data_IF_614481627833
#
_entry.id   IF_614481627833
#
_cell.length_a   1.000
_cell.length_b   1.000
_cell.length_c   1.000
_cell.angle_alpha   90.00
_cell.angle_beta   90.00
_cell.angle_gamma   90.00
#
_symmetry.space_group_name_H-M   'P 1'
#
loop_
_entity.id
_entity.type
_entity.pdbx_description
1 polymer ?
#
# COMPACT_ATOMS: atom_id res chain seq x y z
N UNK A 1 -11.39 12.83 -9.34
CA UNK A 1 -11.74 14.27 -8.77
C UNK A 1 -12.99 13.78 -7.56
N UNK A 2 -13.21 12.96 -7.89
CA UNK A 2 -13.94 12.22 -6.55
C UNK A 2 -13.56 11.89 -5.06
N UNK A 3 -11.97 11.54 -5.14
CA UNK A 3 -11.30 11.30 -3.81
C UNK A 3 -11.14 12.88 -3.04
N UNK A 4 -10.87 13.70 -3.83
CA UNK A 4 -11.11 15.46 -3.53
C UNK A 4 -12.33 15.62 -2.59
N UNK A 5 -13.53 15.71 -3.14
CA UNK A 5 -14.76 15.26 -2.59
C UNK A 5 -14.91 14.65 -1.01
N UNK A 6 -14.59 12.93 -1.27
CA UNK A 6 -14.14 12.13 -0.07
C UNK A 6 -13.43 13.46 0.88
N UNK A 7 -12.24 13.53 0.88
CA UNK A 7 -10.98 14.69 1.73
C UNK A 7 -11.97 16.08 2.30
N UNK A 8 -13.09 16.46 0.77
CA UNK A 8 -13.41 17.29 1.63
C UNK A 8 -14.77 17.20 2.60
N UNK A 9 -15.53 16.03 1.90
CA UNK A 9 -16.75 15.67 3.10
C UNK A 9 -15.89 15.06 4.53
N UNK A 10 -15.08 14.58 4.73
CA UNK A 10 -14.32 14.31 5.81
C UNK A 10 -13.66 15.58 6.48
N UNK A 11 -13.22 16.15 6.12
CA UNK A 11 -13.16 17.99 6.62
C UNK A 11 -14.09 18.30 7.26
N UNK A 12 -15.45 18.72 6.30
CA UNK A 12 -16.68 19.15 7.17
C UNK A 12 -16.98 18.34 8.20
N UNK A 13 -16.85 16.99 8.35
CA UNK A 13 -17.75 15.96 9.35
C UNK A 13 -16.30 16.68 10.45
N UNK A 14 -15.27 16.67 10.29
CA UNK A 14 -13.92 17.30 11.66
C UNK A 14 -15.04 18.74 12.00
N UNK A 15 -14.71 19.57 11.27
CA UNK A 15 -15.24 21.12 11.32
C UNK A 15 -17.20 20.79 12.35
N UNK A 16 -17.55 19.75 12.23
CA UNK A 16 -18.98 20.03 12.54
C UNK A 16 -18.58 18.99 14.29
N UNK A 17 -17.90 18.41 14.07
CA UNK A 17 -17.58 17.62 15.29
C UNK A 17 -16.71 18.57 15.86
N UNK A 18 -15.95 19.05 16.07
CA UNK A 18 -14.79 20.66 16.21
C UNK A 18 -16.64 21.63 17.05
N UNK A 19 -17.26 21.85 16.32
CA UNK A 19 -18.59 22.63 16.79
C UNK A 19 -19.16 22.54 17.60
N UNK A 20 -19.56 21.07 17.63
CA UNK A 20 -20.49 20.62 18.64
C UNK A 20 -19.22 19.75 19.62
N UNK A 21 -18.19 20.17 19.87
CA UNK A 21 -17.19 20.61 21.19
C UNK A 21 -17.22 21.42 21.49
N UNK A 22 -17.02 22.48 21.09
CA UNK A 22 -16.86 23.74 21.09
C UNK A 22 -18.20 24.44 22.09
N UNK A 23 -19.32 23.56 21.58
CA UNK A 23 -20.35 24.20 21.85
C UNK A 23 -21.19 23.18 23.66
N UNK A 24 -20.32 22.22 23.53
CA UNK A 24 -20.53 21.23 24.73
C UNK A 24 -19.44 21.73 26.26
N UNK A 25 -18.92 22.82 26.05
CA UNK A 25 -18.06 23.53 27.36
C UNK A 25 -19.09 24.29 27.95
N UNK A 26 -20.14 24.07 28.15
CA UNK A 26 -21.57 24.87 28.88
C UNK A 26 -22.11 24.26 30.24
N UNK A 27 -21.23 24.40 31.08
CA UNK A 27 -22.40 23.83 32.46
C UNK A 27 -22.18 22.68 33.29
N UNK A 28 -22.09 22.60 34.72
CA UNK A 28 -21.95 21.30 35.05
C UNK A 28 -20.99 20.68 35.82
N UNK A 29 -19.89 20.46 36.46
CA UNK A 29 -18.70 19.70 36.46
C UNK A 29 -18.81 18.30 36.20
N UNK A 30 -20.02 17.47 36.71
CA UNK A 30 -19.90 15.98 36.40
C UNK A 30 -19.95 15.75 34.57
N UNK A 31 -21.24 16.74 34.29
CA UNK A 31 -21.74 16.60 33.02
C UNK A 31 -20.70 16.99 32.08
N UNK A 32 -19.67 18.41 32.14
CA UNK A 32 -18.54 18.99 31.55
C UNK A 32 -17.29 17.61 31.81
N UNK A 33 -17.59 17.61 33.00
CA UNK A 33 -16.37 15.97 32.80
C UNK A 33 -16.52 14.95 31.70
N UNK A 34 -17.88 14.53 31.58
CA UNK A 34 -18.36 13.46 31.07
C UNK A 34 -18.60 14.02 29.21
N UNK A 35 -18.72 15.39 29.36
CA UNK A 35 -18.73 16.02 27.93
C UNK A 35 -17.15 16.32 27.39
N UNK A 36 -16.46 16.72 28.29
CA UNK A 36 -15.05 16.80 28.50
C UNK A 36 -14.40 15.73 27.75
N UNK A 37 -14.27 14.64 28.46
CA UNK A 37 -14.14 13.73 27.90
C UNK A 37 -14.82 12.53 26.41
N UNK A 38 -15.68 12.97 26.14
CA UNK A 38 -17.18 12.51 24.87
C UNK A 38 -16.17 13.69 23.99
N UNK A 39 -15.73 14.98 24.24
CA UNK A 39 -15.07 15.94 23.31
C UNK A 39 -13.87 15.26 22.90
N UNK A 40 -13.42 14.51 24.35
CA UNK A 40 -11.61 14.53 23.36
C UNK A 40 -11.65 13.03 22.79
N UNK A 41 -12.72 12.48 23.00
CA UNK A 41 -13.19 11.13 22.31
C UNK A 41 -13.35 11.48 20.46
N UNK A 42 -13.94 12.77 20.53
CA UNK A 42 -14.51 12.82 18.72
C UNK A 42 -13.26 13.82 18.74
N UNK A 43 -12.24 13.95 19.35
CA UNK A 43 -11.44 14.92 18.68
C UNK A 43 -10.37 13.94 18.61
N UNK A 44 -10.19 12.74 19.23
CA UNK A 44 -9.33 11.69 19.23
C UNK A 44 -9.77 10.99 17.81
N UNK A 45 -11.05 10.42 17.61
CA UNK A 45 -11.75 10.20 16.44
C UNK A 45 -11.16 11.18 15.13
N UNK A 46 -11.89 11.94 14.77
CA UNK A 46 -11.57 13.31 14.24
C UNK A 46 -10.18 13.17 13.55
N UNK A 47 -9.08 13.42 14.86
CA UNK A 47 -7.55 12.81 14.14
C UNK A 47 -7.14 12.11 13.86
N UNK A 48 -7.83 10.58 14.11
CA UNK A 48 -7.39 9.52 13.24
C UNK A 48 -8.29 9.18 12.11
N UNK A 49 -9.44 9.64 11.77
CA UNK A 49 -10.16 10.40 10.57
C UNK A 49 -9.05 11.16 9.99
N UNK A 50 -8.43 11.93 9.99
CA UNK A 50 -8.00 12.52 9.66
C UNK A 50 -6.65 12.19 9.21
N UNK A 51 -6.12 11.52 10.18
CA UNK A 51 -4.81 10.37 9.87
C UNK A 51 -4.82 9.63 8.30
N UNK A 52 -6.01 8.78 9.08
CA UNK A 52 -6.40 7.94 7.57
C UNK A 52 -6.76 8.42 6.36
N UNK A 53 -7.45 9.16 6.36
CA UNK A 53 -7.38 10.44 5.26
C UNK A 53 -6.31 10.51 4.32
N UNK A 54 -5.36 11.61 4.99
CA UNK A 54 -3.66 11.67 4.54
C UNK A 54 -3.28 10.43 4.14
N UNK A 55 -3.45 9.60 4.91
CA UNK A 55 -2.71 8.11 4.01
C UNK A 55 -3.60 7.64 2.76
N UNK A 56 -4.71 7.54 3.16
CA UNK A 56 -5.39 7.20 1.28
C UNK A 56 -5.15 8.19 0.52
N UNK A 57 -4.57 9.42 0.67
CA UNK A 57 -4.23 10.13 -0.49
C UNK A 57 -2.50 9.62 -1.24
N UNK A 58 -1.79 8.72 -0.95
CA UNK A 58 -1.15 8.06 -1.16
C UNK A 58 -1.59 6.79 -2.04
N UNK A 59 -2.77 6.41 -2.33
CA UNK A 59 -3.60 5.32 -2.66
C UNK A 59 -4.28 6.12 -3.83
N UNK A 60 -3.55 5.44 -4.93
CA UNK A 60 -3.95 5.97 -6.54
C UNK A 60 -5.44 5.12 -6.86
N UNK A 61 -6.45 5.37 -7.36
CA UNK A 61 -7.39 4.92 -8.24
C UNK A 61 -6.79 4.49 -9.54
N UNK A 62 -6.78 2.77 -9.67
CA UNK A 62 -7.06 2.34 -10.67
C UNK A 62 -7.97 1.88 -11.53
N UNK A 63 -8.48 2.29 -12.54
CA UNK A 63 -9.28 2.00 -13.85
C UNK A 63 -8.98 1.52 -14.71
N UNK A 64 -8.78 -0.04 -15.48
CA UNK A 64 -8.17 -0.56 -16.30
C UNK A 64 -7.03 -1.18 -16.10
N UNK A 65 -5.91 -1.40 -16.62
CA UNK A 65 -4.31 -1.55 -16.84
C UNK A 65 -3.69 -0.75 -16.50
N UNK A 66 -3.01 -0.42 -15.16
CA UNK A 66 -2.15 0.24 -14.68
C UNK A 66 -0.25 0.42 -14.58
N UNK A 67 0.45 0.52 -14.71
CA UNK A 67 1.59 -0.08 -14.07
C UNK A 67 1.68 0.77 -13.00
N UNK A 68 2.28 0.37 -11.95
CA UNK A 68 1.87 0.30 -10.34
C UNK A 68 3.82 0.79 -10.28
N UNK A 69 4.67 0.19 -11.06
CA UNK A 69 5.97 0.27 -10.60
C UNK A 69 6.71 -0.51 -12.13
N UNK A 70 8.07 0.22 -12.25
CA UNK A 70 8.74 -0.44 -12.65
C UNK A 70 10.38 -0.52 -11.99
N UNK A 71 10.61 -1.92 -11.98
CA UNK A 71 11.59 -2.55 -11.21
C UNK A 71 13.00 -3.04 -12.06
N UNK A 72 14.15 -2.05 -11.94
CA UNK A 72 15.42 -2.62 -12.49
C UNK A 72 16.47 -3.33 -11.53
N UNK A 73 17.15 -4.39 -12.30
CA UNK A 73 18.01 -5.04 -11.54
C UNK A 73 19.68 -4.87 -11.88
N UNK A 74 20.29 -4.62 -11.09
CA UNK A 74 21.90 -4.66 -11.01
C UNK A 74 22.38 -5.77 -9.78
N UNK A 75 23.33 -6.26 -10.72
CA UNK A 75 24.15 -7.37 -10.11
C UNK A 75 25.42 -7.12 -9.49
N UNK A 76 25.27 -7.34 -8.04
CA UNK A 76 26.50 -6.67 -7.08
C UNK A 76 27.53 -7.71 -6.77
N UNK A 77 27.51 -8.67 -6.89
CA UNK A 77 27.61 -10.24 -6.10
C UNK A 77 27.12 -11.71 -6.89
N UNK A 78 27.73 -12.49 -6.43
CA UNK A 78 27.17 -13.95 -6.23
C UNK A 78 25.44 -14.25 -5.45
N UNK A 79 24.55 -13.85 -6.29
CA UNK A 79 22.99 -13.92 -6.10
C UNK A 79 22.85 -12.32 -5.13
N UNK A 80 23.81 -11.77 -5.20
CA UNK A 80 23.88 -10.57 -4.80
C UNK A 80 22.94 -9.38 -5.82
N UNK A 81 21.77 -8.68 -5.34
CA UNK A 81 21.25 -8.07 -6.61
C UNK A 81 21.24 -6.50 -5.72
N UNK A 82 20.61 -5.22 -6.45
CA UNK A 82 20.72 -4.36 -5.93
C UNK A 82 19.32 -4.00 -6.80
N UNK A 83 17.83 -3.76 -6.25
CA UNK A 83 16.71 -3.49 -7.16
C UNK A 83 16.45 -1.93 -7.24
N UNK A 84 15.95 -1.12 -7.74
CA UNK A 84 15.28 0.17 -8.20
C UNK A 84 14.01 0.24 -8.26
N UNK A 85 13.50 0.17 -7.18
CA UNK A 85 12.16 0.24 -7.78
C UNK A 85 11.62 2.06 -7.83
N UNK A 86 11.20 2.09 -9.33
CA UNK A 86 10.25 3.55 -9.41
C UNK A 86 9.14 3.11 -9.05
N UNK A 87 8.34 3.88 -8.36
CA UNK A 87 7.35 4.05 -8.43
C UNK A 87 5.92 4.83 -9.53
N UNK A 88 4.53 5.07 -9.57
CA UNK A 88 4.11 5.35 -10.77
C UNK A 88 4.49 6.99 -10.52
N UNK A 89 4.92 7.99 -9.52
CA UNK A 89 5.13 8.72 -9.35
C UNK A 89 6.52 9.67 -9.47
N UNK A 90 7.13 8.51 -9.69
CA UNK A 90 9.09 8.77 -9.86
C UNK A 90 10.19 8.92 -8.97
N UNK A 91 9.01 8.27 -7.69
CA UNK A 91 10.13 8.09 -6.70
C UNK A 91 10.32 6.81 -6.12
N UNK A 92 11.63 6.77 -6.21
CA UNK A 92 12.63 5.81 -6.09
C UNK A 92 12.83 4.64 -4.96
N UNK A 93 13.04 3.72 -4.58
CA UNK A 93 13.05 2.51 -3.71
C UNK A 93 14.51 1.87 -3.80
N UNK A 94 15.59 2.31 -3.09
CA UNK A 94 16.51 1.03 -3.71
C UNK A 94 17.02 0.14 -2.49
N UNK A 95 16.93 -0.77 -3.01
CA UNK A 95 16.96 -2.41 -2.20
C UNK A 95 17.52 -3.20 -2.46
N UNK A 96 18.24 -3.80 -1.24
CA UNK A 96 19.36 -4.69 -1.61
C UNK A 96 18.90 -6.30 -1.58
N UNK A 97 19.03 -7.01 -2.42
CA UNK A 97 18.14 -8.24 -2.13
C UNK A 97 19.25 -9.02 -2.62
N UNK A 98 18.78 -10.64 -1.74
CA UNK A 98 19.65 -11.31 -1.94
C UNK A 98 19.02 -12.75 -2.52
N UNK A 99 19.71 -14.12 -3.56
CA UNK A 99 18.72 -14.52 -4.13
C UNK A 99 18.68 -14.86 -5.18
N UNK A 100 18.02 -15.18 -6.36
CA UNK A 100 17.83 -15.46 -8.12
C UNK A 100 16.20 -15.19 -8.15
N UNK A 101 15.43 -15.57 -7.54
CA UNK A 101 14.30 -14.99 -7.36
C UNK A 101 13.35 -13.79 -6.71
N UNK A 102 12.61 -13.12 -7.56
CA UNK A 102 11.85 -11.76 -6.76
C UNK A 102 10.56 -11.67 -6.68
N UNK A 103 9.70 -11.09 -5.88
CA UNK A 103 8.88 -10.92 -5.69
C UNK A 103 7.83 -9.96 -5.41
N UNK A 104 7.24 -9.13 -5.99
CA UNK A 104 6.47 -7.78 -5.32
C UNK A 104 4.98 -8.29 -4.42
N UNK A 105 5.15 -7.91 -3.52
CA UNK A 105 3.78 -7.71 -3.01
C UNK A 105 3.10 -6.37 -3.22
N UNK A 106 1.90 -6.09 -3.16
CA UNK A 106 0.71 -4.90 -3.43
C UNK A 106 -0.06 -4.90 -2.19
N UNK A 107 -0.41 -3.58 -1.89
CA UNK A 107 -1.76 -3.78 -0.66
C UNK A 107 -2.96 -3.64 -1.38
N UNK A 108 -3.88 -3.87 -1.33
CA UNK A 108 -5.10 -3.68 -1.82
C UNK A 108 -6.16 -3.02 -0.86
N UNK A 109 -6.73 -2.37 -1.60
CA UNK A 109 -8.22 -1.38 -0.56
C UNK A 109 -9.17 -1.78 -1.23
N UNK A 110 -10.40 -2.18 -1.35
CA UNK A 110 -11.16 -2.21 -2.18
C UNK A 110 -12.70 -1.83 -1.71
N UNK A 111 -13.94 -1.23 -2.47
CA UNK A 111 -14.84 -0.81 -1.63
C UNK A 111 -16.17 -2.07 -2.06
N UNK A 112 -17.11 -1.73 -1.27
CA UNK A 112 -17.95 -2.78 -1.69
C UNK A 112 -18.79 -2.85 -2.93
N UNK A 113 -19.36 -3.99 -3.81
CA UNK A 113 -19.97 -3.56 -5.24
C UNK A 113 -21.02 -2.20 -5.46
N UNK A 114 -21.64 -2.02 -4.00
CA UNK A 114 -22.22 -0.79 -4.21
C UNK A 114 -22.30 0.56 -4.37
N UNK A 115 -20.59 0.68 -3.14
CA UNK A 115 -19.93 1.90 -3.43
C UNK A 115 -19.25 2.42 -4.36
N UNK A 116 -18.62 1.02 -5.23
CA UNK A 116 -17.80 1.05 -6.78
C UNK A 116 -19.10 1.51 -7.43
N UNK A 117 -20.09 1.24 -7.68
CA UNK A 117 -21.18 1.81 -8.62
C UNK A 117 -20.96 3.22 -8.54
N UNK A 118 -21.24 4.02 -7.02
CA UNK A 118 -20.83 5.13 -6.99
C UNK A 118 -19.84 6.05 -7.45
N UNK A 119 -18.93 5.20 -7.98
CA UNK A 119 -17.27 5.60 -8.63
C UNK A 119 -16.11 5.65 -7.74
N UNK A 120 -16.19 4.93 -6.67
CA UNK A 120 -15.19 4.30 -5.64
C UNK A 120 -14.22 3.64 -6.45
N UNK A 121 -13.45 3.92 -6.66
CA UNK A 121 -12.04 2.64 -7.47
C UNK A 121 -11.19 2.26 -6.43
N UNK A 122 -10.43 1.02 -6.41
CA UNK A 122 -10.11 0.28 -5.51
C UNK A 122 -9.01 0.78 -5.92
N UNK A 123 -7.97 1.05 -4.16
CA UNK A 123 -7.04 1.85 -4.13
C UNK A 123 -5.78 0.46 -4.65
N UNK A 124 -4.89 1.00 -4.78
CA UNK A 124 -3.18 0.19 -4.46
C UNK A 124 -1.97 0.59 -4.02
N UNK A 125 -1.21 0.39 -3.37
CA UNK A 125 0.07 0.37 -2.76
C UNK A 125 1.53 -0.60 -3.06
N UNK A 126 2.49 -0.33 -3.32
CA UNK A 126 3.25 -0.90 -3.03
C UNK A 126 3.64 -1.49 -1.34
N UNK A 127 3.67 -2.76 -1.25
CA UNK A 127 3.92 -3.29 0.28
C UNK A 127 5.59 -3.51 0.78
N UNK A 128 5.82 -4.81 -0.48
CA UNK A 128 7.39 -4.79 -0.38
C UNK A 128 7.73 -5.49 -1.34
N UNK A 129 8.93 -6.17 -1.30
CA UNK A 129 9.79 -6.81 -2.37
C UNK A 129 10.12 -7.77 -1.51
N UNK A 130 10.59 -9.59 -2.12
CA UNK A 130 10.93 -10.63 -1.31
C UNK A 130 11.96 -11.01 -2.77
N UNK A 131 13.01 -11.40 -1.90
CA UNK A 131 14.00 -11.90 -2.78
C UNK A 131 13.68 -13.74 -2.23
N UNK A 132 14.09 -14.76 -3.28
CA UNK A 132 13.98 -16.14 -2.70
C UNK A 132 15.43 -16.79 -3.71
N UNK A 133 15.93 -17.89 -3.10
CA UNK A 133 16.81 -18.67 -4.02
C UNK A 133 16.63 -19.89 -4.43
N UNK A 134 16.62 -20.14 -5.32
CA UNK A 134 16.46 -21.88 -6.53
C UNK A 134 16.73 -22.78 -5.06
N UNK A 135 17.74 -22.72 -4.71
CA UNK A 135 18.24 -24.21 -4.14
C UNK A 135 17.18 -23.74 -2.61
N UNK A 136 16.89 -25.33 -2.25
CA UNK A 136 16.26 -25.40 -0.70
C UNK A 136 17.52 -25.43 0.30
N UNK A 137 18.33 -25.66 0.30
CA UNK A 137 19.39 -26.12 1.06
C UNK A 137 19.94 -24.44 0.91
N UNK A 138 19.96 -23.79 0.43
CA UNK A 138 20.30 -22.06 0.79
C UNK A 138 19.53 -21.60 0.89
N UNK A 139 17.83 -22.01 0.88
CA UNK A 139 16.68 -20.96 0.98
C UNK A 139 16.46 -21.42 2.56
N UNK A 140 16.41 -22.35 3.09
CA UNK A 140 16.40 -22.89 4.37
C UNK A 140 17.58 -22.13 5.53
N UNK A 141 18.90 -21.74 5.10
CA UNK A 141 19.61 -21.42 5.84
C UNK A 141 19.77 -20.10 5.59
N UNK A 142 19.00 -19.56 4.59
CA UNK A 142 18.59 -17.71 4.56
C UNK A 142 17.91 -17.40 5.59
N UNK A 143 18.09 -16.05 5.59
CA UNK A 143 17.41 -15.42 7.10
C UNK A 143 16.58 -14.44 5.89
N UNK A 144 15.49 -14.87 5.60
CA UNK A 144 14.40 -13.87 4.89
C UNK A 144 14.08 -12.71 5.26
N UNK A 145 14.55 -12.07 4.08
CA UNK A 145 13.90 -10.87 4.62
C UNK A 145 12.95 -10.15 3.52
N UNK A 146 11.67 -9.74 3.27
CA UNK A 146 10.94 -8.96 2.92
C UNK A 146 11.49 -7.74 3.34
N UNK A 147 11.50 -7.15 2.05
CA UNK A 147 12.54 -5.33 2.11
C UNK A 147 10.89 -4.33 1.91
N UNK A 148 10.49 -3.90 3.11
CA UNK A 148 9.12 -3.03 2.85
C UNK A 148 9.31 -2.12 2.04
N UNK A 149 8.62 -2.12 0.89
CA UNK A 149 8.49 -0.33 -0.44
C UNK A 149 7.90 0.42 0.64
N UNK A 150 6.84 0.72 1.42
CA UNK A 150 6.10 1.59 1.79
C UNK A 150 5.85 1.94 3.62
N UNK A 151 6.85 2.66 3.69
CA UNK A 151 7.44 2.58 4.89
C UNK A 151 6.02 3.86 4.96
N UNK A 152 4.84 3.54 6.20
CA UNK A 152 4.57 4.79 6.67
C UNK A 152 5.12 6.04 7.51
N UNK A 153 5.04 7.05 7.28
CA UNK A 153 5.47 8.46 7.60
C UNK A 153 5.58 8.48 8.78
N UNK A 154 4.12 7.61 9.48
CA UNK A 154 3.99 8.25 11.23
C UNK A 154 3.76 7.59 11.91
N UNK A 155 3.76 6.15 11.27
CA UNK A 155 3.14 5.05 12.53
C UNK A 155 2.41 4.54 12.44
N UNK A 156 1.50 5.03 11.94
CA UNK A 156 0.55 4.84 11.77
C UNK A 156 -0.48 3.90 10.08
N UNK A 157 -0.80 2.76 10.19
CA UNK A 157 -0.67 1.89 8.65
C UNK A 157 -2.21 1.81 8.56
N UNK A 158 -3.09 2.59 7.71
CA UNK A 158 -4.27 2.17 7.55
C UNK A 158 -4.91 1.22 6.80
N UNK A 159 -4.09 0.73 6.81
CA UNK A 159 -4.10 -1.06 5.83
C UNK A 159 -4.17 -1.82 7.07
N UNK A 160 -3.10 -1.81 8.15
CA UNK A 160 -3.24 -2.74 8.62
C UNK A 160 -4.15 -2.66 10.21
N UNK A 161 -4.74 -0.87 10.15
CA UNK A 161 -5.64 -0.94 11.37
C UNK A 161 -7.06 -1.85 10.72
N UNK A 162 -7.22 -1.67 9.28
CA UNK A 162 -8.59 -2.51 8.51
C UNK A 162 -8.56 -4.09 8.72
N UNK A 163 -6.92 -4.53 8.73
CA UNK A 163 -6.59 -5.78 8.91
C UNK A 163 -6.99 -6.04 10.21
N UNK A 164 -6.75 -5.65 11.16
CA UNK A 164 -6.80 -5.40 12.93
C UNK A 164 -8.12 -6.02 13.19
N UNK A 165 -9.09 -4.47 12.48
CA UNK A 165 -10.26 -4.23 13.12
C UNK A 165 -11.46 -4.96 12.53
N UNK A 166 -10.69 -5.48 11.40
CA UNK A 166 -11.54 -6.40 10.12
C UNK A 166 -12.39 -6.23 9.10
N UNK A 167 -12.41 -7.00 7.61
CA UNK A 167 -12.78 -6.24 6.81
C UNK A 167 -14.56 -6.59 6.96
N UNK A 168 -15.12 -4.95 6.16
CA UNK A 168 -16.49 -5.11 6.57
C UNK A 168 -16.99 -5.60 5.15
N UNK A 169 -17.79 -5.58 4.92
CA UNK A 169 -19.42 -5.32 3.36
C UNK A 169 -18.81 -4.42 3.11
N UNK A 170 -18.43 -3.02 3.40
CA UNK A 170 -18.02 -1.94 2.99
C UNK A 170 -16.87 -1.90 2.47
N UNK A 171 -15.89 -1.77 3.28
CA UNK A 171 -14.65 -1.97 3.12
C UNK A 171 -13.65 -3.04 3.32
N UNK A 172 -12.71 -3.65 2.48
CA UNK A 172 -12.16 -4.82 2.13
C UNK A 172 -10.87 -4.40 1.89
N UNK A 173 -9.88 -4.83 2.86
CA UNK A 173 -8.31 -4.82 2.61
C UNK A 173 -7.35 -6.32 2.27
N UNK A 174 -6.63 -6.23 1.45
CA UNK A 174 -6.19 -7.63 0.66
C UNK A 174 -4.48 -7.46 0.17
N UNK A 175 -4.10 -8.01 0.65
CA UNK A 175 -2.77 -8.17 -0.25
C UNK A 175 -3.04 -9.05 -1.93
N UNK A 176 -2.51 -8.41 -2.43
CA UNK A 176 -1.86 -9.97 -3.80
C UNK A 176 -0.71 -9.34 -4.14
N UNK A 177 -0.11 -10.57 -4.60
CA UNK A 177 1.37 -10.65 -5.00
C UNK A 177 1.67 -11.12 -6.43
N UNK A 178 3.03 -10.60 -6.86
CA UNK A 178 3.08 -11.47 -8.20
C UNK A 178 3.70 -12.70 -7.98
N UNK A 179 3.74 -13.09 -8.91
CA UNK A 179 4.88 -14.94 -9.25
C UNK A 179 6.01 -14.47 -9.32
N UNK A 180 6.76 -15.18 -8.59
CA UNK A 180 8.38 -15.38 -8.74
C UNK A 180 8.82 -15.81 -9.70
N UNK A 181 9.57 -14.38 -10.26
CA UNK A 181 10.52 -14.50 -11.53
C UNK A 181 12.30 -14.19 -11.27
N UNK A 182 12.44 -14.18 -12.17
CA UNK A 182 14.06 -14.33 -12.12
C UNK A 182 14.83 -13.24 -11.87
N UNK A 183 15.66 -12.91 -11.31
CA UNK A 183 16.75 -11.56 -11.17
C UNK A 183 17.50 -11.70 -11.91
N UNK A 184 17.85 -10.94 -12.93
CA UNK A 184 19.16 -10.91 -14.18
C UNK A 184 19.63 -9.31 -14.35
N UNK A 185 20.77 -9.29 -13.98
CA UNK A 185 22.23 -8.34 -14.21
C UNK A 185 21.26 -7.60 -15.46
N UNK A 186 21.13 -6.07 -15.65
CA UNK A 186 20.88 -4.83 -16.20
C UNK A 186 18.81 -5.51 -16.85
N UNK A 187 18.22 -6.48 -15.74
CA UNK A 187 16.72 -6.77 -16.17
C UNK A 187 16.11 -5.84 -15.45
N UNK A 188 14.73 -5.03 -16.95
CA UNK A 188 13.59 -4.21 -16.16
C UNK A 188 12.33 -4.83 -16.67
N UNK A 189 11.38 -5.00 -15.48
CA UNK A 189 10.39 -5.26 -14.96
C UNK A 189 9.62 -4.18 -14.72
N UNK A 190 8.15 -4.41 -15.52
CA UNK A 190 7.06 -3.58 -15.48
C UNK A 190 5.92 -4.10 -14.65
N UNK A 191 5.43 -3.76 -13.72
CA UNK A 191 4.64 -4.34 -12.87
C UNK A 191 3.15 -3.60 -12.99
N UNK A 192 1.87 -4.17 -13.41
CA UNK A 192 0.82 -3.86 -13.76
C UNK A 192 -0.66 -4.71 -13.30
N UNK A 193 -1.46 -3.35 -12.50
CA UNK A 193 -2.43 -4.62 -12.42
C UNK A 193 -3.36 -4.67 -13.46
N UNK A 194 -4.14 -5.79 -13.18
CA UNK A 194 -5.01 -6.03 -14.26
C UNK A 194 -6.32 -6.62 -14.02
N UNK A 195 -7.01 -6.33 -13.63
CA UNK A 195 -8.69 -6.75 -13.01
C UNK A 195 -8.14 -6.78 -11.75
N UNK A 196 -7.43 -6.68 -10.81
CA UNK A 196 -6.96 -6.76 -9.81
C UNK A 196 -5.71 -7.90 -9.18
N UNK A 197 -5.38 -8.48 -10.13
CA UNK A 197 -4.08 -9.11 -10.24
C UNK A 197 -2.91 -8.43 -10.46
N UNK A 198 -1.67 -8.84 -9.58
CA UNK A 198 -0.68 -8.45 -10.50
C UNK A 198 0.15 -9.16 -11.36
N UNK A 199 0.78 -8.38 -12.67
CA UNK A 199 0.98 -8.92 -13.47
C UNK A 199 2.21 -8.20 -13.80
N UNK A 200 3.52 -9.07 -14.28
CA UNK A 200 4.56 -8.38 -14.45
C UNK A 200 5.16 -9.00 -15.98
N UNK A 201 5.58 -7.65 -16.51
CA UNK A 201 6.47 -7.90 -18.06
C UNK A 201 7.69 -7.46 -18.21
N UNK A 202 8.18 -8.24 -18.78
CA UNK A 202 9.93 -8.30 -18.97
C UNK A 202 9.93 -6.98 -19.94
N UNK A 203 10.15 -5.75 -19.86
CA UNK A 203 10.46 -4.17 -20.51
C UNK A 203 11.87 -4.25 -21.73
N UNK A 204 13.31 -5.19 -21.34
CA UNK A 204 14.00 -5.38 -22.11
C UNK A 204 14.85 -6.79 -22.31
N UNK A 205 15.38 -6.72 -23.23
CA UNK A 205 16.05 -8.01 -23.89
C UNK A 205 16.65 -8.92 -22.66
N UNK A 206 17.54 -8.57 -21.95
CA UNK A 206 17.86 -8.93 -20.91
C UNK A 206 16.56 -9.75 -19.52
N UNK A 207 16.23 -9.26 -19.50
CA UNK A 207 14.60 -9.38 -18.33
C UNK A 207 13.91 -10.75 -19.62
N UNK A 208 13.34 -10.56 -20.69
CA UNK A 208 12.76 -11.15 -21.80
C UNK A 208 13.73 -12.77 -21.86
N UNK A 209 14.75 -12.18 -22.12
CA UNK A 209 15.65 -13.97 -22.10
C UNK A 209 15.26 -14.75 -21.26
N UNK A 210 16.04 -13.95 -19.82
CA UNK A 210 15.62 -14.60 -18.41
C UNK A 210 14.45 -15.45 -18.60
N UNK A 211 13.16 -14.80 -18.81
CA UNK A 211 11.72 -15.33 -18.58
C UNK A 211 11.77 -16.26 -19.54
N UNK A 212 12.30 -16.18 -20.79
CA UNK A 212 12.40 -17.30 -21.87
C UNK A 212 12.86 -18.54 -21.54
N UNK A 213 14.23 -18.27 -20.64
CA UNK A 213 14.95 -20.05 -19.84
C UNK A 213 13.81 -20.56 -18.87
N UNK A 214 13.34 -19.58 -18.33
CA UNK A 214 12.32 -19.96 -16.89
C UNK A 214 11.29 -20.75 -17.43
N UNK A 215 10.22 -19.96 -18.36
CA UNK A 215 9.13 -20.82 -18.80
C UNK A 215 9.45 -22.65 -19.60
#
# INVERSE_FOLDING_TARGET
MIYGGIAVGVGLVALLLLYVAFKLLGGNWLLAWLRGSAGLLVLAAAGVTALLGWDTYSYTPVSGTETLATISFSQQGEQQFRAVVADRKGAESLVELQGELWRLGVRRVSWSPVLSRLGLSPGYRLADITARYLSIEQEQQADRKAEPLAVSQYGVDGWQLIQLVGTSSLLQAGLAQSDYLPMVDGGLYRVDIVAGEVRVEAVNDSARAALAQWR
#
